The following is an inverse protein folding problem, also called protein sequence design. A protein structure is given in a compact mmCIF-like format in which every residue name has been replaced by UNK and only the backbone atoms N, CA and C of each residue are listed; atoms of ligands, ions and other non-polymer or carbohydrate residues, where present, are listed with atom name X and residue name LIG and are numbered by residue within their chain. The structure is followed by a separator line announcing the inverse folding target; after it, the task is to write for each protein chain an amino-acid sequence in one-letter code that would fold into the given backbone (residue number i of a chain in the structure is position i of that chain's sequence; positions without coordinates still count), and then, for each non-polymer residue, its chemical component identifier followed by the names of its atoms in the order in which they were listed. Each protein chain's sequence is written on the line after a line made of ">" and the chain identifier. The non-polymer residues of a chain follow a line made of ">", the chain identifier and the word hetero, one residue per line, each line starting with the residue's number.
data_IF_182597631767
#
_entry.id   IF_182597631767
#
_cell.length_a   1.000
_cell.length_b   1.000
_cell.length_c   1.000
_cell.angle_alpha   90.00
_cell.angle_beta   90.00
_cell.angle_gamma   90.00
#
_symmetry.space_group_name_H-M   'P 1'
#
loop_
_entity.id
_entity.type
_entity.pdbx_description
1 polymer ?
#
# COMPACT_ATOMS: atom_id res chain seq x y z
N UNK A 1 -19.94 -10.91 30.18
CA UNK A 1 -20.84 -11.14 29.21
C UNK A 1 -21.79 -12.01 28.57
N UNK A 2 -22.86 -11.87 28.20
CA UNK A 2 -23.75 -13.06 28.27
C UNK A 2 -23.20 -13.75 26.36
N UNK A 3 -22.71 -15.24 26.66
CA UNK A 3 -22.53 -15.86 25.27
C UNK A 3 -23.72 -15.15 24.00
N UNK A 4 -24.75 -15.18 23.93
CA UNK A 4 -25.40 -14.75 23.12
C UNK A 4 -25.06 -13.38 22.18
N UNK A 5 -24.41 -12.66 22.75
CA UNK A 5 -23.82 -11.46 21.78
C UNK A 5 -22.64 -11.78 20.85
N UNK A 6 -21.79 -12.56 21.29
CA UNK A 6 -20.76 -13.45 20.02
C UNK A 6 -20.52 -13.99 18.96
N UNK A 7 -21.99 -14.62 18.68
CA UNK A 7 -22.97 -15.22 17.71
C UNK A 7 -23.38 -14.29 16.47
N UNK A 8 -23.34 -12.99 16.51
CA UNK A 8 -23.28 -12.22 15.36
C UNK A 8 -21.65 -11.62 14.50
N UNK A 9 -20.76 -12.05 15.08
CA UNK A 9 -19.81 -11.82 14.40
C UNK A 9 -18.79 -12.70 14.31
N UNK A 10 -19.05 -14.29 14.41
CA UNK A 10 -19.32 -15.49 14.48
C UNK A 10 -19.26 -16.24 13.41
N UNK A 11 -19.26 -16.35 12.09
CA UNK A 11 -19.53 -17.28 11.03
C UNK A 11 -18.91 -18.73 11.35
N UNK A 12 -19.66 -20.04 11.10
CA UNK A 12 -19.11 -21.13 10.81
C UNK A 12 -19.35 -21.49 9.29
N UNK A 13 -18.51 -22.07 8.78
CA UNK A 13 -18.32 -22.70 7.51
C UNK A 13 -18.28 -24.25 7.57
N UNK A 14 -18.96 -25.39 6.49
CA UNK A 14 -18.77 -26.42 6.73
C UNK A 14 -17.79 -26.59 5.36
N UNK A 15 -17.13 -27.32 5.04
CA UNK A 15 -16.06 -27.93 3.80
C UNK A 15 -15.45 -28.54 4.03
N UNK A 16 -15.49 -29.65 3.27
CA UNK A 16 -14.77 -30.98 3.30
C UNK A 16 -14.60 -31.61 4.29
N UNK A 17 -15.50 -31.83 5.44
CA UNK A 17 -15.39 -32.43 6.64
C UNK A 17 -14.77 -31.39 7.74
N UNK A 18 -14.81 -30.49 7.59
CA UNK A 18 -13.94 -29.22 7.97
C UNK A 18 -14.73 -28.12 8.69
N UNK A 19 -14.74 -28.03 10.29
CA UNK A 19 -15.39 -26.81 10.73
C UNK A 19 -14.62 -25.52 10.42
N UNK A 20 -14.50 -24.23 10.11
CA UNK A 20 -14.38 -23.30 9.49
C UNK A 20 -15.00 -22.15 10.25
N UNK A 21 -14.48 -21.46 11.34
CA UNK A 21 -14.80 -20.46 11.99
C UNK A 21 -14.21 -18.96 11.71
N UNK A 22 -14.98 -18.10 10.73
CA UNK A 22 -14.37 -16.67 10.72
C UNK A 22 -15.10 -15.59 11.50
N UNK A 23 -14.36 -15.16 12.26
CA UNK A 23 -14.59 -14.19 12.94
C UNK A 23 -14.38 -12.94 12.65
N UNK A 24 -14.90 -12.04 12.45
CA UNK A 24 -14.87 -10.46 11.75
C UNK A 24 -14.55 -9.52 12.98
N UNK A 25 -13.49 -8.66 12.82
CA UNK A 25 -12.92 -8.03 13.72
C UNK A 25 -12.97 -6.50 13.36
N UNK A 26 -13.55 -5.62 13.77
CA UNK A 26 -13.35 -4.29 13.63
C UNK A 26 -11.77 -3.71 14.20
N UNK A 27 -10.76 -3.43 13.98
CA UNK A 27 -9.59 -3.31 13.37
C UNK A 27 -8.69 -2.28 14.22
N UNK A 28 -9.96 -1.85 15.52
CA UNK A 28 -8.65 -0.70 16.52
C UNK A 28 -9.65 -1.23 17.44
N UNK A 29 -10.19 -2.71 17.74
CA UNK A 29 -11.10 -2.57 19.13
C UNK A 29 -10.30 -3.87 19.94
N UNK A 30 -10.30 -3.77 21.58
CA UNK A 30 -10.08 -4.66 22.38
C UNK A 30 -10.79 -5.50 22.91
N UNK A 31 -12.36 -4.85 22.27
CA UNK A 31 -13.39 -6.49 21.98
C UNK A 31 -12.64 -7.17 21.01
N UNK A 32 -12.58 -6.85 19.69
CA UNK A 32 -11.97 -7.47 18.93
C UNK A 32 -11.05 -8.82 18.95
N UNK A 33 -10.12 -8.25 19.82
CA UNK A 33 -9.23 -9.02 20.18
C UNK A 33 -9.38 -10.18 21.33
N UNK A 34 -10.27 -9.69 22.41
CA UNK A 34 -11.09 -10.18 23.52
C UNK A 34 -11.74 -11.79 22.67
N UNK A 35 -12.38 -11.28 21.59
CA UNK A 35 -13.43 -12.16 20.83
C UNK A 35 -12.58 -12.91 20.18
N UNK A 36 -11.51 -13.08 19.87
CA UNK A 36 -10.28 -13.84 19.17
C UNK A 36 -10.00 -14.70 19.81
N UNK A 37 -9.09 -14.22 20.92
CA UNK A 37 -8.96 -14.85 21.94
C UNK A 37 -10.01 -16.27 23.00
N UNK A 38 -11.19 -15.41 22.73
CA UNK A 38 -11.99 -16.80 23.43
C UNK A 38 -12.50 -17.73 22.62
N UNK A 39 -12.76 -17.39 20.79
CA UNK A 39 -13.32 -18.09 19.88
C UNK A 39 -11.73 -19.15 20.05
N UNK A 40 -10.64 -18.93 19.92
CA UNK A 40 -9.54 -19.77 19.77
C UNK A 40 -8.86 -20.66 21.05
N UNK A 41 -9.48 -20.07 21.97
CA UNK A 41 -9.87 -21.30 23.09
C UNK A 41 -10.46 -22.25 23.36
N UNK A 42 -11.68 -21.76 23.10
CA UNK A 42 -13.04 -22.19 23.10
C UNK A 42 -12.63 -23.44 21.73
N UNK A 43 -12.54 -23.14 20.73
CA UNK A 43 -12.51 -23.92 19.18
C UNK A 43 -11.61 -24.82 19.14
N UNK A 44 -10.24 -24.30 20.16
CA UNK A 44 -9.00 -24.96 20.18
C UNK A 44 -8.52 -25.51 18.87
N UNK A 45 -8.44 -24.40 17.88
CA UNK A 45 -8.38 -24.89 16.31
C UNK A 45 -7.08 -25.72 16.02
N UNK A 46 -6.75 -26.62 15.17
CA UNK A 46 -6.01 -27.32 14.61
C UNK A 46 -4.87 -25.81 14.18
N UNK A 47 -5.59 -24.76 13.24
CA UNK A 47 -4.78 -23.91 12.71
C UNK A 47 -5.80 -22.39 12.94
N UNK A 48 -4.78 -21.80 13.52
CA UNK A 48 -5.41 -20.38 13.54
C UNK A 48 -4.70 -19.31 11.99
N UNK A 49 -5.83 -18.86 11.09
CA UNK A 49 -5.59 -17.66 10.20
C UNK A 49 -5.73 -16.66 10.42
N UNK A 50 -5.32 -15.91 9.71
CA UNK A 50 -4.94 -14.13 10.27
C UNK A 50 -4.90 -13.51 8.99
N UNK A 51 -5.72 -12.36 9.08
CA UNK A 51 -5.82 -11.46 7.86
C UNK A 51 -4.27 -10.72 7.93
N UNK A 52 -3.36 -11.09 8.06
CA UNK A 52 -2.03 -10.61 7.96
C UNK A 52 -1.09 -11.22 7.00
N UNK A 53 -0.23 -10.51 5.90
CA UNK A 53 0.67 -11.09 5.01
C UNK A 53 2.15 -11.05 5.92
N UNK A 54 3.19 -11.72 5.34
CA UNK A 54 4.69 -12.13 6.32
C UNK A 54 5.34 -10.07 6.75
N UNK A 55 5.43 -9.58 5.46
CA UNK A 55 5.57 -8.07 5.55
C UNK A 55 5.02 -7.29 6.54
N UNK A 56 3.22 -7.34 6.34
CA UNK A 56 2.87 -6.95 7.71
C UNK A 56 2.85 -7.46 9.25
N UNK A 57 3.00 -8.65 9.40
CA UNK A 57 3.38 -9.78 10.56
C UNK A 57 4.47 -8.97 11.07
N UNK A 58 5.86 -8.84 9.67
CA UNK A 58 6.88 -8.57 10.54
C UNK A 58 7.44 -7.06 11.06
N UNK A 59 6.78 -6.13 10.29
CA UNK A 59 6.73 -5.10 10.67
C UNK A 59 5.83 -4.73 12.29
N UNK A 60 4.48 -5.56 12.51
CA UNK A 60 4.07 -5.24 13.57
C UNK A 60 4.94 -5.81 14.77
N UNK A 61 5.63 -7.05 14.80
CA UNK A 61 6.54 -7.62 15.27
C UNK A 61 7.75 -7.03 15.49
N UNK A 62 8.05 -6.14 14.50
CA UNK A 62 9.19 -5.24 14.92
C UNK A 62 8.97 -3.97 14.05
N UNK A 63 8.47 -3.13 14.93
CA UNK A 63 8.11 -1.40 14.35
C UNK A 63 9.06 -0.69 13.76
N UNK A 64 10.56 -1.04 14.78
CA UNK A 64 11.74 0.03 14.06
C UNK A 64 12.46 -0.77 13.34
N UNK A 65 12.31 -2.03 12.97
CA UNK A 65 12.61 -2.77 11.69
C UNK A 65 13.19 -1.55 10.72
N UNK A 66 12.68 -0.74 10.07
CA UNK A 66 12.72 0.49 9.09
C UNK A 66 14.07 0.70 9.26
N UNK A 67 14.15 1.17 10.59
CA UNK A 67 15.39 1.92 11.22
C UNK A 67 16.84 1.61 10.83
N UNK A 68 16.24 -0.10 10.59
CA UNK A 68 17.40 -0.80 10.33
C UNK A 68 17.87 -1.61 8.94
N UNK A 69 16.77 -0.59 8.31
CA UNK A 69 16.74 -0.87 6.90
C UNK A 69 17.94 -0.55 5.94
N UNK A 70 18.90 -0.55 4.78
CA UNK A 70 19.74 0.07 4.48
C UNK A 70 19.20 0.65 3.15
N UNK A 71 18.61 2.46 3.73
CA UNK A 71 17.75 3.29 2.58
C UNK A 71 19.06 3.48 1.43
N UNK A 72 20.08 3.24 1.40
CA UNK A 72 21.14 3.37 0.17
C UNK A 72 20.55 2.25 -0.93
N UNK A 73 20.61 0.90 -0.34
CA UNK A 73 20.63 -0.27 -1.25
C UNK A 73 19.15 -0.22 -1.54
N UNK A 74 18.21 0.72 -0.77
CA UNK A 74 16.51 0.82 -1.66
C UNK A 74 16.19 1.95 -2.27
N UNK A 75 17.31 3.08 -2.64
CA UNK A 75 17.17 3.76 -3.28
C UNK A 75 18.01 3.54 -4.57
N UNK A 76 18.98 2.96 -4.31
CA UNK A 76 19.91 2.72 -5.64
C UNK A 76 18.95 1.16 -6.30
N UNK A 77 17.94 0.42 -5.72
CA UNK A 77 17.19 -0.55 -6.34
C UNK A 77 16.00 -0.03 -7.13
N UNK A 78 15.98 1.52 -7.01
CA UNK A 78 14.69 2.49 -7.51
C UNK A 78 13.66 1.98 -6.39
N UNK A 79 13.92 1.80 -5.51
CA UNK A 79 12.80 1.00 -4.86
C UNK A 79 12.12 2.04 -3.84
N UNK A 80 12.50 3.28 -3.54
CA UNK A 80 12.44 4.83 -2.86
C UNK A 80 10.61 5.08 -2.62
N UNK A 81 9.83 4.59 -3.63
CA UNK A 81 8.70 4.71 -3.62
C UNK A 81 7.84 4.05 -2.66
N UNK A 82 7.90 2.93 -2.41
CA UNK A 82 7.92 2.01 -1.44
C UNK A 82 7.91 1.91 -0.46
N UNK A 83 9.08 2.56 0.12
CA UNK A 83 9.35 2.95 1.00
C UNK A 83 8.51 4.44 1.79
N UNK A 84 8.55 5.57 0.78
CA UNK A 84 7.67 6.33 1.02
C UNK A 84 6.84 6.13 1.28
N UNK A 85 5.80 5.04 0.63
CA UNK A 85 4.37 4.67 0.77
C UNK A 85 4.43 3.54 2.31
N UNK A 86 5.33 3.19 2.86
CA UNK A 86 5.76 2.35 4.05
C UNK A 86 5.49 3.66 4.92
N UNK A 87 6.32 4.32 5.19
CA UNK A 87 6.53 5.58 5.62
C UNK A 87 5.20 6.58 6.12
N UNK A 88 4.51 6.75 5.33
CA UNK A 88 3.12 7.57 5.00
C UNK A 88 2.25 6.56 5.82
N UNK A 89 2.27 5.08 5.43
CA UNK A 89 0.69 3.95 5.98
C UNK A 89 1.55 4.19 7.64
N UNK A 90 3.01 3.85 8.00
CA UNK A 90 3.29 4.19 9.09
C UNK A 90 2.73 4.94 10.03
N UNK A 91 3.39 6.21 9.42
CA UNK A 91 2.64 8.04 10.01
C UNK A 91 1.18 7.85 10.23
N UNK A 92 0.19 7.44 9.14
CA UNK A 92 -1.57 7.01 9.48
C UNK A 92 -1.48 6.32 10.47
N UNK A 93 -0.81 5.43 10.11
CA UNK A 93 -1.37 3.91 11.25
C UNK A 93 -0.98 4.77 13.06
N UNK A 94 -0.07 5.74 13.35
CA UNK A 94 0.25 5.93 14.32
C UNK A 94 -0.40 6.95 14.32
N UNK A 95 -1.01 7.96 13.72
CA UNK A 95 -1.87 8.81 13.91
C UNK A 95 -3.14 8.42 15.17
N UNK A 96 -3.80 7.80 13.49
CA UNK A 96 -4.76 6.81 14.42
C UNK A 96 -4.70 5.64 15.72
N UNK A 97 -3.71 5.00 15.94
CA UNK A 97 -3.38 4.70 17.04
C UNK A 97 -3.24 5.48 18.67
N UNK A 98 -2.63 6.73 18.14
CA UNK A 98 -2.98 7.53 18.91
C UNK A 98 -4.10 8.10 19.16
N UNK A 99 -5.02 8.23 18.52
CA UNK A 99 -5.93 8.90 18.74
C UNK A 99 -7.24 7.83 19.33
N UNK A 100 -7.40 6.41 19.08
CA UNK A 100 -7.92 5.33 19.67
C UNK A 100 -7.25 4.27 20.66
N UNK A 101 -6.09 5.19 21.22
CA UNK A 101 -5.26 4.14 22.08
C UNK A 101 -5.19 2.61 22.21
N UNK A 102 -5.66 2.13 20.72
CA UNK A 102 -5.29 0.53 20.24
C UNK A 102 -4.44 0.87 19.27
N UNK A 103 -3.65 0.10 19.33
CA UNK A 103 -2.73 -0.04 18.07
C UNK A 103 -3.66 -1.03 16.77
N UNK A 104 -3.26 -0.52 15.78
CA UNK A 104 -3.94 -1.33 14.32
C UNK A 104 -3.23 -2.67 14.74
N UNK A 105 -4.15 -3.72 14.17
CA UNK A 105 -4.22 -5.21 14.01
C UNK A 105 -3.03 -5.84 15.34
N UNK A 106 -3.89 -5.20 16.56
CA UNK A 106 -3.34 -5.92 18.06
C UNK A 106 -4.39 -7.01 18.12
N UNK A 107 -5.91 -7.49 17.42
CA UNK A 107 -6.07 -8.21 17.31
C UNK A 107 -5.66 -9.24 16.49
N UNK A 108 -4.91 -9.34 15.06
CA UNK A 108 -4.20 -10.82 15.00
C UNK A 108 -2.99 -10.82 15.66
N UNK A 109 -2.73 -9.83 16.28
CA UNK A 109 -1.70 -10.31 16.61
C UNK A 109 -1.81 -10.95 18.07
N UNK A 110 -2.80 -10.38 18.49
CA UNK A 110 -3.42 -11.58 19.63
C UNK A 110 -3.84 -13.05 19.11
N UNK A 111 -4.18 -12.83 18.36
CA UNK A 111 -5.11 -14.32 17.71
C UNK A 111 -3.17 -15.03 17.41
N UNK A 112 -2.40 -14.66 16.46
CA UNK A 112 -1.14 -15.09 16.94
C UNK A 112 -0.48 -15.45 17.82
N UNK A 113 -0.58 -14.81 19.05
CA UNK A 113 0.14 -15.54 20.14
C UNK A 113 -0.88 -16.58 21.06
N UNK A 114 -2.07 -16.42 20.90
CA UNK A 114 -2.72 -17.38 21.46
C UNK A 114 -2.86 -18.55 20.76
N UNK A 115 -2.79 -18.49 19.35
CA UNK A 115 -2.29 -19.42 18.37
C UNK A 115 -0.98 -20.09 18.86
N UNK A 116 -0.24 -19.72 19.08
CA UNK A 116 1.21 -19.91 20.02
C UNK A 116 1.21 -20.81 20.81
N UNK A 117 0.14 -20.22 22.28
CA UNK A 117 0.16 -20.61 22.74
C UNK A 117 -0.49 -22.13 23.41
N UNK A 118 -1.70 -22.07 22.40
CA UNK A 118 -2.22 -23.38 22.45
C UNK A 118 -1.71 -24.14 21.48
N UNK A 119 -0.51 -24.47 20.78
CA UNK A 119 0.27 -25.05 19.81
C UNK A 119 -0.49 -25.06 18.82
N UNK A 120 -1.37 -24.34 18.28
CA UNK A 120 -2.54 -24.13 16.81
C UNK A 120 -1.09 -23.95 15.57
N UNK A 121 -1.43 -24.24 14.73
CA UNK A 121 -0.40 -23.70 13.43
C UNK A 121 -1.00 -22.04 12.95
N UNK A 122 -0.40 -21.23 13.50
CA UNK A 122 -0.56 -19.88 12.54
C UNK A 122 -0.29 -20.14 10.65
N UNK A 123 -1.17 -19.37 10.24
CA UNK A 123 -1.51 -18.83 8.79
C UNK A 123 -1.58 -17.60 8.37
N UNK A 124 -0.03 -16.92 7.98
CA UNK A 124 -0.63 -15.82 7.27
C UNK A 124 -1.16 -16.11 6.63
N UNK A 125 -2.37 -15.16 6.15
CA UNK A 125 -3.87 -15.74 5.08
C UNK A 125 -3.90 -14.67 4.01
N UNK A 126 -2.93 -13.26 4.56
CA UNK A 126 -3.71 -12.53 3.80
C UNK A 126 -2.11 -12.37 2.15
N UNK A 127 -2.81 -11.31 1.28
CA UNK A 127 -1.64 -11.22 0.27
C UNK A 127 -0.57 -9.92 0.23
N UNK A 128 0.43 -10.07 -0.11
CA UNK A 128 1.55 -9.31 0.39
C UNK A 128 0.74 -7.69 -0.31
N UNK A 129 1.07 -6.79 0.83
CA UNK A 129 0.27 -5.80 0.06
C UNK A 129 1.21 -4.64 -0.61
N UNK A 130 2.26 -5.26 -1.21
CA UNK A 130 2.92 -4.92 -2.33
C UNK A 130 2.48 -4.96 -3.44
N UNK A 131 1.97 -6.49 -3.60
CA UNK A 131 1.33 -6.56 -4.64
C UNK A 131 -0.28 -6.38 -4.81
N UNK A 132 -1.19 -6.30 -3.59
CA UNK A 132 -2.25 -5.46 -3.65
C UNK A 132 -2.23 -3.77 -3.90
N UNK A 133 -1.26 -3.20 -3.26
CA UNK A 133 -1.36 -1.45 -3.81
C UNK A 133 -0.30 -1.83 -5.35
N UNK A 134 0.19 -2.29 -6.04
CA UNK A 134 0.66 -2.15 -7.25
C UNK A 134 -0.51 -2.73 -8.52
N UNK A 135 -1.28 -3.18 -8.04
CA UNK A 135 -2.29 -4.06 -8.82
C UNK A 135 -3.62 -2.85 -8.63
N UNK A 136 -3.84 -2.61 -7.63
CA UNK A 136 -5.05 -1.28 -7.41
C UNK A 136 -4.23 0.40 -8.12
N UNK A 137 -2.41 0.26 -8.29
CA UNK A 137 -2.90 1.04 -8.82
C UNK A 137 -2.70 0.87 -10.21
N UNK A 138 -2.48 0.05 -10.58
CA UNK A 138 -2.70 -0.94 -12.19
C UNK A 138 -3.80 -0.96 -12.73
N UNK A 139 -4.66 -0.95 -12.09
CA UNK A 139 -6.05 -0.95 -12.25
C UNK A 139 -6.79 0.82 -12.39
N UNK A 140 -6.24 1.97 -11.82
CA UNK A 140 -6.18 2.82 -12.31
C UNK A 140 -5.47 3.51 -13.33
N UNK A 141 -6.26 3.62 -14.57
CA UNK A 141 -5.81 4.42 -15.90
C UNK A 141 -5.36 5.63 -15.31
N UNK A 142 -4.71 6.18 -16.32
CA UNK A 142 -4.02 7.63 -16.42
C UNK A 142 -5.21 8.85 -15.44
N UNK A 143 -6.32 8.85 -16.34
CA UNK A 143 -7.55 9.83 -16.32
C UNK A 143 -8.18 9.20 -14.31
N UNK A 144 -8.01 8.12 -13.94
CA UNK A 144 -8.58 7.68 -12.53
C UNK A 144 -7.44 7.74 -12.05
N UNK A 145 -5.95 7.61 -12.42
CA UNK A 145 -4.52 8.41 -11.07
C UNK A 145 -4.75 9.74 -10.65
N UNK A 146 -5.11 10.79 -11.72
CA UNK A 146 -5.14 11.86 -11.41
C UNK A 146 -6.57 12.54 -10.89
N UNK A 147 -7.77 11.79 -11.19
CA UNK A 147 -8.96 12.14 -10.44
C UNK A 147 -8.50 11.81 -8.84
N UNK A 148 -8.17 10.48 -8.58
CA UNK A 148 -7.48 10.19 -7.20
C UNK A 148 -6.18 11.38 -6.44
N UNK A 149 -5.21 11.51 -7.64
CA UNK A 149 -4.49 12.61 -7.30
C UNK A 149 -5.04 14.11 -6.84
N UNK A 150 -6.03 14.33 -7.44
CA UNK A 150 -6.58 15.67 -7.33
C UNK A 150 -7.48 15.82 -6.13
N UNK A 151 -8.54 14.36 -6.03
CA UNK A 151 -9.36 14.31 -4.91
C UNK A 151 -8.54 14.74 -3.51
N UNK A 152 -7.12 13.43 -3.20
CA UNK A 152 -6.31 13.72 -2.42
C UNK A 152 -6.09 15.05 -1.98
N UNK A 153 -5.72 15.83 -2.84
CA UNK A 153 -4.80 17.13 -3.05
C UNK A 153 -6.12 18.02 -2.61
N UNK A 154 -6.90 18.07 -3.21
CA UNK A 154 -8.28 19.06 -2.95
C UNK A 154 -8.74 18.57 -1.67
N UNK A 155 -8.82 17.46 -1.01
CA UNK A 155 -9.59 16.55 0.29
C UNK A 155 -8.16 17.22 1.33
N UNK A 156 -6.88 17.55 1.43
CA UNK A 156 -6.17 18.18 2.15
C UNK A 156 -5.78 19.49 2.02
N UNK A 157 -6.87 20.31 1.21
CA UNK A 157 -6.49 21.79 1.19
C UNK A 157 -7.41 22.10 1.40
N UNK A 158 -9.40 21.23 1.44
CA UNK A 158 -10.13 21.40 1.70
C UNK A 158 -10.34 21.66 3.61
N UNK A 159 -10.55 22.97 3.65
CA UNK A 159 -10.82 23.50 5.22
C UNK A 159 -11.83 23.70 5.50
N UNK A 160 -12.93 23.04 4.60
CA UNK A 160 -13.88 22.03 6.02
C UNK A 160 -13.97 21.14 6.92
N UNK A 161 -14.22 21.84 7.97
CA UNK A 161 -13.97 21.42 9.28
C UNK A 161 -15.15 20.16 8.86
N UNK A 162 -14.85 19.04 9.23
CA UNK A 162 -16.00 17.48 9.10
C UNK A 162 -17.02 18.38 10.05
N UNK A 163 -18.28 18.50 10.02
CA UNK A 163 -19.08 19.31 10.57
C UNK A 163 -19.41 17.76 11.70
N UNK A 164 -20.07 18.10 12.70
CA UNK A 164 -20.45 17.00 13.73
C UNK A 164 -21.41 16.53 13.38
N UNK A 165 -22.33 16.93 12.34
CA UNK A 165 -23.36 15.81 11.44
C UNK A 165 -22.95 15.15 10.57
N UNK A 166 -22.14 15.74 9.90
CA UNK A 166 -21.31 14.62 8.84
C UNK A 166 -21.10 13.96 9.53
N UNK A 167 -20.18 14.01 10.62
CA UNK A 167 -19.42 12.84 11.14
C UNK A 167 -20.62 11.88 11.79
N UNK A 168 -21.83 12.21 12.20
CA UNK A 168 -23.16 11.40 13.16
C UNK A 168 -24.06 10.79 11.45
N UNK A 169 -24.05 11.25 10.27
CA UNK A 169 -24.66 10.75 9.66
C UNK A 169 -23.35 9.60 9.03
N UNK A 170 -21.64 10.21 8.92
CA UNK A 170 -20.82 8.77 8.86
C UNK A 170 -21.30 7.30 9.12
N UNK A 171 -21.65 7.64 10.75
CA UNK A 171 -21.81 6.77 11.63
C UNK A 171 -23.13 5.96 10.90
N UNK A 172 -24.10 6.64 10.34
CA UNK A 172 -25.28 6.08 9.50
C UNK A 172 -24.60 4.44 8.76
N UNK A 173 -25.15 3.40 9.26
CA UNK A 173 -24.79 2.41 8.30
C UNK A 173 -25.09 2.50 6.84
N UNK A 174 -26.23 3.10 6.44
CA UNK A 174 -26.93 3.43 4.97
C UNK A 174 -26.33 4.35 4.70
N UNK A 175 -26.02 5.74 4.67
CA UNK A 175 -24.86 6.35 4.34
C UNK A 175 -23.71 5.86 4.51
N UNK A 176 -22.70 5.40 5.16
CA UNK A 176 -21.73 4.83 4.51
C UNK A 176 -21.82 3.93 3.45
N UNK A 177 -22.84 2.72 3.71
CA UNK A 177 -22.86 1.59 2.37
C UNK A 177 -23.27 2.44 0.98
N UNK A 178 -24.11 4.02 1.35
CA UNK A 178 -24.04 4.55 -0.18
C UNK A 178 -22.82 5.09 -0.95
N UNK A 179 -21.97 5.90 0.21
CA UNK A 179 -20.43 6.54 -0.27
C UNK A 179 -19.81 5.50 -0.75
N UNK A 180 -19.74 3.85 0.01
CA UNK A 180 -18.81 2.86 -0.48
C UNK A 180 -19.57 2.25 -1.76
N UNK A 181 -20.77 2.44 -2.00
CA UNK A 181 -21.26 2.41 -3.42
C UNK A 181 -20.82 3.11 -4.08
N UNK A 182 -20.66 4.72 -4.19
CA UNK A 182 -20.42 5.95 -5.39
C UNK A 182 -18.62 5.61 -5.67
N UNK A 183 -18.12 5.40 -4.42
CA UNK A 183 -16.68 5.25 -4.64
C UNK A 183 -16.74 3.74 -5.46
N UNK A 184 -17.34 2.37 -5.00
CA UNK A 184 -16.77 1.64 -6.21
C UNK A 184 -17.22 1.92 -7.40
N UNK A 185 -18.90 3.04 -7.65
CA UNK A 185 -19.31 2.63 -8.91
C UNK A 185 -18.25 3.73 -10.11
N UNK A 186 -17.48 4.80 -8.94
CA UNK A 186 -16.70 5.62 -9.46
C UNK A 186 -15.10 5.30 -9.37
N UNK A 187 -14.34 3.81 -9.22
CA UNK A 187 -13.55 3.58 -9.27
C UNK A 187 -13.31 1.41 -8.75
N UNK A 188 -13.91 1.03 -9.95
CA UNK A 188 -14.74 -0.39 -9.87
C UNK A 188 -13.44 -1.35 -9.88
N UNK A 189 -12.12 -0.24 -10.67
CA UNK A 189 -10.79 -1.27 -10.24
C UNK A 189 -10.18 -1.47 -9.25
N UNK A 190 -10.16 -0.14 -8.67
CA UNK A 190 -9.90 -0.28 -7.11
C UNK A 190 -10.56 -0.91 -5.83
N UNK A 191 -11.53 -1.22 -6.18
CA UNK A 191 -12.63 -2.18 -5.75
C UNK A 191 -11.97 -3.76 -5.81
N UNK A 192 -11.87 -3.75 -7.11
CA UNK A 192 -11.77 -5.59 -7.47
C UNK A 192 -10.26 -5.86 -6.88
N UNK A 193 -9.06 -4.67 -7.07
CA UNK A 193 -8.01 -4.98 -6.57
C UNK A 193 -7.78 -5.26 -5.13
N UNK A 194 -8.32 -4.05 -4.37
CA UNK A 194 -8.62 -4.25 -2.91
C UNK A 194 -9.38 -4.88 -1.98
N UNK A 195 -10.40 -5.07 -2.54
CA UNK A 195 -11.75 -6.12 -1.75
C UNK A 195 -11.96 -6.90 -2.62
N UNK A 196 -12.07 -7.33 -3.50
CA UNK A 196 -12.62 -8.76 -4.58
C UNK A 196 -11.51 -9.93 -4.53
N UNK A 197 -10.36 -9.30 -5.12
CA UNK A 197 -8.89 -9.95 -5.50
C UNK A 197 -8.62 -10.74 -4.14
N UNK A 198 -8.93 -9.84 -3.06
CA UNK A 198 -8.46 -9.97 -1.46
C UNK A 198 -8.99 -10.85 -0.91
N UNK A 199 -10.24 -10.84 -0.99
CA UNK A 199 -11.44 -11.68 -0.74
C UNK A 199 -11.22 -12.99 -0.82
N UNK A 200 -11.43 -13.32 -2.49
CA UNK A 200 -10.06 -14.75 -2.92
C UNK A 200 -9.20 -14.78 -2.62
N UNK A 201 -8.43 -14.11 -2.33
CA UNK A 201 -7.20 -14.75 -1.74
C UNK A 201 -7.54 -15.24 -0.18
N UNK A 202 -7.74 -14.66 0.25
CA UNK A 202 -8.33 -14.65 1.96
C UNK A 202 -8.86 -16.05 1.78
N UNK A 203 -9.76 -16.11 1.34
CA UNK A 203 -11.13 -17.68 1.29
C UNK A 203 -9.92 -18.60 0.57
N UNK A 204 -9.25 -18.60 -0.26
CA UNK A 204 -7.98 -20.02 -0.98
C UNK A 204 -7.05 -20.36 0.20
N UNK A 205 -6.39 -18.95 1.00
CA UNK A 205 -5.40 -19.32 1.93
C UNK A 205 -5.79 -20.27 3.31
N UNK A 206 -7.36 -19.29 3.70
CA UNK A 206 -8.15 -19.94 4.85
C UNK A 206 -8.46 -21.61 4.59
N UNK A 207 -9.12 -21.92 3.29
CA UNK A 207 -9.41 -23.54 2.88
C UNK A 207 -8.02 -23.96 2.42
N UNK A 208 -6.54 -23.94 2.79
CA UNK A 208 -6.07 -24.24 2.23
C UNK A 208 -5.32 -24.23 3.76
N UNK A 209 -5.60 -23.78 5.04
CA UNK A 209 -5.10 -24.03 6.27
C UNK A 209 -5.22 -25.54 6.62
N UNK A 210 -4.45 -25.85 7.54
CA UNK A 210 -4.11 -27.48 7.30
C UNK A 210 -5.65 -27.58 9.26
N UNK A 211 -5.77 -29.03 9.09
CA UNK A 211 -6.09 -29.40 10.11
C UNK A 211 -7.88 -29.29 9.58
N UNK A 212 -8.25 -30.05 10.67
CA UNK A 212 -10.06 -29.96 10.67
C UNK A 212 -10.88 -29.00 11.49
N UNK A 213 -10.53 -28.45 12.38
CA UNK A 213 -11.04 -27.10 12.67
C UNK A 213 -9.79 -26.10 12.47
N UNK A 214 -10.71 -24.71 11.86
CA UNK A 214 -9.65 -24.06 11.55
C UNK A 214 -10.70 -22.61 11.94
N UNK A 215 -9.89 -21.57 13.08
CA UNK A 215 -10.65 -20.21 13.39
C UNK A 215 -9.39 -19.08 12.63
N UNK A 216 -10.55 -18.05 11.71
CA UNK A 216 -10.14 -17.10 10.75
C UNK A 216 -10.12 -16.07 11.43
N UNK A 217 -9.32 -14.95 11.45
CA UNK A 217 -9.08 -13.61 12.24
C UNK A 217 -9.27 -12.88 10.74
N UNK A 218 -10.42 -12.33 10.35
CA UNK A 218 -10.50 -11.21 9.60
C UNK A 218 -11.14 -10.15 9.76
N UNK A 219 -11.00 -9.15 9.09
CA UNK A 219 -11.88 -7.49 9.04
C UNK A 219 -13.21 -7.59 8.37
N UNK A 220 -13.92 -7.38 9.47
CA UNK A 220 -15.66 -7.49 9.18
C UNK A 220 -16.70 -7.22 8.01
N UNK A 221 -15.74 -6.31 6.91
CA UNK A 221 -15.67 -6.00 5.63
C UNK A 221 -15.16 -7.14 4.71
N UNK A 222 -14.43 -8.11 4.82
CA UNK A 222 -14.21 -9.35 4.11
C UNK A 222 -15.03 -10.50 4.63
N UNK A 223 -15.69 -10.47 5.51
CA UNK A 223 -16.52 -11.86 5.75
C UNK A 223 -17.51 -12.12 4.97
N UNK A 224 -18.27 -11.21 4.12
CA UNK A 224 -19.09 -11.26 3.66
C UNK A 224 -18.60 -11.69 1.79
N UNK A 225 -17.19 -10.90 1.41
CA UNK A 225 -16.46 -11.61 0.40
C UNK A 225 -16.36 -13.02 0.38
N UNK A 226 -15.55 -13.18 1.41
CA UNK A 226 -14.83 -14.42 1.78
C UNK A 226 -15.65 -16.09 1.41
N UNK A 227 -16.68 -15.55 2.58
CA UNK A 227 -18.08 -16.29 2.14
C UNK A 227 -18.45 -16.56 1.34
N UNK A 228 -18.88 -15.52 0.34
CA UNK A 228 -19.10 -15.80 -1.05
C UNK A 228 -18.21 -16.39 -2.18
N UNK A 229 -16.52 -16.83 -1.70
CA UNK A 229 -15.53 -17.00 -2.31
C UNK A 229 -15.14 -18.97 -2.44
N UNK A 230 -16.17 -19.29 -0.90
CA UNK A 230 -15.37 -20.43 -0.58
C UNK A 230 -15.89 -21.52 -1.16
N UNK A 231 -16.62 -21.45 -1.75
CA UNK A 231 -17.09 -22.51 -2.70
C UNK A 231 -16.65 -22.26 -4.11
N UNK A 232 -15.84 -21.76 -4.46
CA UNK A 232 -15.66 -21.11 -5.85
C UNK A 232 -13.88 -22.11 -5.78
N UNK A 233 -13.64 -22.20 -7.28
CA UNK A 233 -12.02 -22.46 -7.16
C UNK A 233 -11.02 -21.42 -7.20
N UNK A 234 -9.90 -21.04 -6.34
CA UNK A 234 -9.19 -19.67 -6.35
C UNK A 234 -7.55 -20.36 -6.93
N UNK A 235 -7.61 -19.74 -8.24
CA UNK A 235 -6.27 -19.41 -8.25
C UNK A 235 -5.59 -18.50 -7.73
N UNK A 236 -4.33 -18.79 -6.86
CA UNK A 236 -4.15 -17.69 -5.62
C UNK A 236 -3.04 -17.48 -6.91
N UNK A 237 -1.92 -18.36 -7.58
CA UNK A 237 -0.83 -17.56 -8.08
C UNK A 237 -0.94 -16.76 -9.08
N UNK A 238 -2.40 -16.77 -9.63
CA UNK A 238 -2.51 -15.79 -10.61
C UNK A 238 -3.27 -14.27 -9.96
N UNK A 239 -3.31 -14.35 -8.58
CA UNK A 239 -3.23 -13.19 -7.70
C UNK A 239 -2.54 -12.61 -7.31
N UNK A 240 -1.52 -13.64 -7.28
CA UNK A 240 0.19 -13.32 -6.78
C UNK A 240 1.08 -12.61 -8.13
N UNK A 241 0.79 -12.79 -9.15
CA UNK A 241 1.51 -12.42 -10.38
C UNK A 241 0.81 -10.58 -10.87
N UNK A 242 1.91 -9.78 -10.92
CA UNK A 242 1.81 -8.53 -11.08
C UNK A 242 1.38 -8.36 -12.59
N UNK A 243 0.45 -7.55 -12.95
CA UNK A 243 0.11 -7.71 -14.44
C UNK A 243 1.60 -6.75 -14.90
N UNK A 244 1.52 -7.00 -16.02
CA UNK A 244 2.54 -6.95 -17.05
C UNK A 244 2.66 -5.59 -17.40
N UNK A 245 3.96 -4.67 -16.98
CA UNK A 245 4.02 -2.88 -17.94
C UNK A 245 3.48 -3.51 -19.20
N UNK A 246 2.62 -2.17 -19.97
CA UNK A 246 2.71 -1.84 -21.27
C UNK A 246 3.48 -1.55 -22.01
N UNK A 247 3.88 -2.32 -23.27
CA UNK A 247 4.74 -1.68 -23.87
C UNK A 247 5.16 -0.42 -24.33
N UNK A 248 3.68 -0.10 -24.50
CA UNK A 248 3.36 1.70 -24.65
C UNK A 248 4.24 2.66 -23.45
N UNK A 249 4.55 1.89 -22.11
CA UNK A 249 5.21 3.31 -21.33
C UNK A 249 6.93 2.91 -21.56
N UNK A 250 6.95 2.02 -22.46
CA UNK A 250 8.66 1.61 -22.29
C UNK A 250 9.20 2.84 -23.60
N UNK A 251 8.25 2.91 -24.72
CA UNK A 251 8.57 3.41 -25.87
C UNK A 251 8.14 5.05 -25.42
N UNK A 252 7.09 5.22 -24.54
CA UNK A 252 7.41 6.64 -24.17
C UNK A 252 8.48 7.28 -23.28
N UNK A 253 8.75 6.03 -22.56
CA UNK A 253 9.89 6.44 -21.75
C UNK A 253 11.50 7.22 -22.20
N UNK A 254 11.29 6.13 -23.85
CA UNK A 254 12.09 6.71 -24.56
C UNK A 254 12.00 7.77 -25.82
N UNK A 255 11.09 8.26 -26.17
CA UNK A 255 10.49 9.50 -26.69
C UNK A 255 11.02 10.62 -26.98
N UNK A 256 10.98 11.02 -25.36
CA UNK A 256 11.55 12.41 -24.72
C UNK A 256 12.82 12.51 -24.87
N UNK A 257 13.54 11.50 -24.16
CA UNK A 257 15.21 11.46 -24.67
C UNK A 257 15.59 11.62 -26.02
N UNK A 258 15.12 11.07 -27.01
CA UNK A 258 15.02 10.84 -28.16
C UNK A 258 14.38 12.27 -29.43
N UNK A 259 13.79 12.84 -28.35
CA UNK A 259 13.18 14.39 -28.78
C UNK A 259 14.29 15.82 -28.52
N UNK A 260 14.38 15.36 -27.49
CA UNK A 260 15.60 16.53 -26.89
C UNK A 260 17.04 16.05 -27.33
N UNK A 261 17.30 14.99 -28.10
CA UNK A 261 18.56 14.76 -28.63
C UNK A 261 18.55 15.18 -29.97
N UNK A 262 17.04 14.66 -30.77
CA UNK A 262 17.09 15.32 -32.16
C UNK A 262 16.70 16.71 -31.88
N UNK A 263 16.41 16.94 -31.11
CA UNK A 263 16.68 18.99 -31.14
C UNK A 263 17.57 19.68 -31.15
N UNK A 264 18.47 18.86 -30.05
CA UNK A 264 20.35 19.14 -30.31
C UNK A 264 20.93 18.98 -31.68
N UNK A 265 20.77 17.94 -31.96
CA UNK A 265 21.41 17.54 -33.66
C UNK A 265 20.69 18.69 -34.64
N UNK A 266 19.46 19.01 -34.43
CA UNK A 266 18.67 19.71 -35.34
C UNK A 266 19.49 21.26 -35.58
N UNK A 267 19.17 21.63 -34.19
CA UNK A 267 20.15 22.97 -34.03
C UNK A 267 21.59 23.01 -34.06
N UNK A 268 21.85 22.00 -34.14
CA UNK A 268 23.45 21.64 -34.81
C UNK A 268 23.63 21.86 -35.96
N UNK A 269 22.90 21.19 -36.62
CA UNK A 269 22.78 21.31 -38.31
C UNK A 269 22.38 22.49 -38.89
N UNK A 270 21.56 23.29 -38.36
CA UNK A 270 21.02 24.50 -38.96
C UNK A 270 21.37 25.97 -38.19
N UNK A 271 21.75 25.66 -37.34
CA UNK A 271 22.13 26.80 -36.69
C UNK A 271 23.55 27.16 -35.94
N UNK A 272 24.51 26.52 -36.36
CA UNK A 272 25.86 26.13 -35.81
C UNK A 272 26.03 26.05 -34.16
N UNK A 273 27.35 25.87 -34.04
CA UNK A 273 28.00 25.82 -33.06
C UNK A 273 27.54 26.42 -31.94
N UNK A 274 27.43 27.30 -32.01
CA UNK A 274 27.23 28.86 -30.62
C UNK A 274 25.84 28.44 -30.56
N UNK A 275 24.69 28.70 -31.02
CA UNK A 275 22.96 28.35 -30.95
C UNK A 275 23.25 26.69 -30.15
N UNK A 276 23.71 25.84 -30.34
CA UNK A 276 24.00 25.12 -29.95
C UNK A 276 24.46 24.39 -28.75
N UNK A 277 25.23 25.52 -27.94
CA UNK A 277 25.98 25.85 -26.89
C UNK A 277 24.57 26.37 -26.07
N UNK A 278 24.63 27.88 -26.25
CA UNK A 278 23.31 28.27 -26.03
C UNK A 278 21.62 27.31 -25.39
N UNK A 279 21.94 26.70 -26.38
CA UNK A 279 20.49 25.16 -26.03
C UNK A 279 21.32 24.42 -24.98
N UNK A 280 21.91 24.14 -25.14
CA UNK A 280 22.87 22.88 -24.07
C UNK A 280 22.69 23.87 -22.66
N UNK A 281 23.24 25.09 -22.89
CA UNK A 281 23.50 26.04 -21.67
C UNK A 281 21.89 26.18 -20.59
N UNK A 282 21.30 26.29 -21.69
CA UNK A 282 19.65 26.68 -21.25
C UNK A 282 19.17 25.62 -20.86
N UNK A 283 19.14 24.18 -21.79
CA UNK A 283 18.72 22.98 -20.61
C UNK A 283 19.56 22.66 -19.33
N UNK A 284 20.51 23.05 -19.39
CA UNK A 284 21.35 22.61 -18.09
C UNK A 284 20.96 23.45 -17.18
N UNK A 285 20.77 24.61 -17.11
CA UNK A 285 20.28 25.70 -16.43
C UNK A 285 18.74 25.28 -15.96
N UNK A 286 18.17 25.40 -16.86
CA UNK A 286 16.58 24.91 -16.67
C UNK A 286 16.46 23.50 -15.50
N UNK A 287 17.15 22.44 -16.38
CA UNK A 287 16.86 21.08 -15.29
C UNK A 287 18.18 20.95 -14.38
N UNK A 288 18.70 21.54 -13.84
CA UNK A 288 19.29 21.82 -12.55
C UNK A 288 18.49 22.76 -11.60
N UNK A 289 18.61 23.71 -12.26
CA UNK A 289 18.05 24.94 -11.56
C UNK A 289 16.11 24.39 -11.23
N UNK A 290 15.43 23.61 -11.51
CA UNK A 290 14.29 22.86 -11.19
C UNK A 290 14.45 21.63 -10.08
N UNK A 291 15.35 21.07 -10.35
CA UNK A 291 16.01 19.92 -9.49
C UNK A 291 16.52 20.40 -8.18
N UNK A 292 17.07 21.48 -8.41
CA UNK A 292 17.63 22.16 -7.35
C UNK A 292 16.41 22.66 -6.09
N UNK A 293 15.22 23.29 -7.18
CA UNK A 293 14.52 24.26 -6.70
C UNK A 293 13.57 22.95 -5.67
N UNK A 294 13.10 21.57 -5.90
CA UNK A 294 12.67 20.32 -5.95
C UNK A 294 13.19 20.10 -4.52
N UNK A 295 14.33 19.86 -4.61
CA UNK A 295 15.64 19.51 -3.92
C UNK A 295 15.35 20.32 -2.10
N UNK A 296 14.97 21.91 -2.37
CA UNK A 296 14.66 22.56 -1.30
C UNK A 296 13.66 22.73 -1.01
N UNK A 297 12.46 22.55 -1.64
CA UNK A 297 11.35 22.56 -1.27
C UNK A 297 10.90 21.37 -0.54
N UNK A 298 11.78 20.27 -0.29
CA UNK A 298 11.77 18.76 0.31
C UNK A 298 12.81 19.34 1.25
N UNK A 299 12.96 20.49 1.84
CA UNK A 299 13.92 20.56 3.02
C UNK A 299 15.35 19.85 2.67
N UNK A 300 15.95 19.62 1.53
CA UNK A 300 17.06 18.55 1.54
C UNK A 300 18.20 19.20 2.09
N UNK A 301 19.40 18.86 2.21
CA UNK A 301 20.78 19.79 2.61
C UNK A 301 21.65 20.15 1.76
N UNK A 302 22.28 21.33 1.31
CA UNK A 302 22.87 22.13 0.63
C UNK A 302 23.25 21.15 -0.35
N UNK A 303 23.76 20.18 0.18
CA UNK A 303 25.09 19.58 -0.92
C UNK A 303 23.98 18.53 -1.45
N UNK A 304 23.19 18.11 -1.19
CA UNK A 304 21.75 17.64 -1.95
C UNK A 304 21.07 18.33 -3.04
N UNK A 305 20.39 19.43 -3.02
CA UNK A 305 20.62 20.28 -3.65
C UNK A 305 21.56 20.26 -4.88
N UNK A 306 22.85 20.93 -4.28
CA UNK A 306 23.70 20.06 -5.50
C UNK A 306 23.88 19.60 -6.16
N UNK A 307 24.06 18.34 -5.65
CA UNK A 307 23.73 17.05 -6.03
C UNK A 307 22.47 16.79 -7.42
N UNK A 308 21.30 17.17 -6.50
CA UNK A 308 19.99 17.88 -7.58
C UNK A 308 20.40 18.36 -8.65
N UNK A 309 20.74 19.48 -8.74
CA UNK A 309 21.71 20.83 -9.31
C UNK A 309 22.41 19.78 -10.11
N UNK A 310 23.33 18.95 -9.89
CA UNK A 310 24.26 18.43 -10.87
C UNK A 310 23.96 17.57 -12.02
N UNK A 311 23.03 16.95 -11.16
CA UNK A 311 22.31 15.13 -11.99
C UNK A 311 21.55 15.71 -12.61
N UNK A 312 20.54 16.63 -12.25
CA UNK A 312 19.20 16.82 -13.07
C UNK A 312 19.04 16.86 -14.53
N UNK A 313 20.52 17.55 -15.23
CA UNK A 313 20.54 17.97 -16.58
C UNK A 313 20.71 16.13 -17.61
N UNK A 314 21.09 15.60 -16.77
CA UNK A 314 21.69 14.08 -17.19
C UNK A 314 20.81 13.10 -17.08
N UNK A 315 19.91 13.30 -15.86
CA UNK A 315 19.15 12.36 -15.82
C UNK A 315 17.95 12.68 -16.24
N UNK A 316 17.64 13.56 -17.01
CA UNK A 316 16.24 13.48 -17.86
C UNK A 316 16.31 13.32 -18.96
N UNK A 317 18.02 12.84 -19.23
CA UNK A 317 18.23 12.24 -20.87
C UNK A 317 18.19 10.63 -20.59
N UNK A 318 18.60 10.41 -19.17
CA UNK A 318 18.19 9.04 -19.42
C UNK A 318 17.45 8.14 -18.53
N UNK A 319 16.36 7.15 -19.20
CA UNK A 319 14.79 6.94 -18.20
C UNK A 319 15.29 5.95 -17.36
N UNK A 320 16.43 5.49 -17.43
CA UNK A 320 16.44 4.07 -15.72
C UNK A 320 17.34 5.18 -14.54
N UNK A 321 17.54 6.50 -14.87
CA UNK A 321 18.35 6.97 -13.83
C UNK A 321 17.57 7.90 -13.34
N UNK A 322 16.41 8.33 -12.05
CA UNK A 322 16.05 9.80 -12.09
C UNK A 322 16.95 10.64 -11.02
N UNK A 323 16.97 11.60 -11.41
CA UNK A 323 17.41 13.09 -10.60
C UNK A 323 17.06 12.90 -9.26
N UNK A 324 15.94 12.95 -8.82
CA UNK A 324 15.76 12.20 -7.51
C UNK A 324 16.48 11.47 -7.09
N UNK A 325 17.10 10.16 -7.53
CA UNK A 325 17.75 9.06 -6.74
C UNK A 325 18.97 9.53 -6.42
N UNK A 326 19.51 10.28 -7.30
CA UNK A 326 20.85 10.85 -6.71
C UNK A 326 21.03 11.37 -5.86
N UNK A 327 19.98 12.70 -5.66
CA UNK A 327 19.29 13.73 -4.57
C UNK A 327 18.93 12.66 -3.32
N UNK A 328 18.14 11.62 -3.64
CA UNK A 328 17.98 10.99 -2.24
C UNK A 328 19.02 10.07 -1.74
N UNK A 329 20.07 9.32 -2.29
CA UNK A 329 21.32 9.07 -1.85
C UNK A 329 22.19 9.81 -1.47
N UNK A 330 22.30 11.08 -1.94
CA UNK A 330 23.41 12.00 -1.26
C UNK A 330 22.80 12.36 0.24
N UNK A 331 21.25 12.94 0.01
CA UNK A 331 20.63 12.92 1.54
C UNK A 331 20.67 11.70 2.31
N UNK A 332 20.74 10.61 2.05
CA UNK A 332 20.84 9.55 2.89
C UNK A 332 21.95 9.26 3.04
N UNK A 333 22.95 9.37 2.70
CA UNK A 333 24.51 9.68 3.05
C UNK A 333 24.77 10.50 3.96
N UNK A 334 24.43 11.69 3.90
CA UNK A 334 24.38 13.08 5.31
C UNK A 334 23.72 12.87 6.13
N UNK A 335 22.07 12.68 5.62
CA UNK A 335 21.38 12.46 6.89
C UNK A 335 20.77 11.12 6.62
N UNK A 336 21.08 10.62 7.36
CA UNK A 336 19.89 9.13 7.29
C UNK A 336 18.67 9.31 8.80
N UNK A 337 17.77 9.33 8.02
CA UNK A 337 16.28 8.86 8.45
C UNK A 337 16.42 8.58 10.06
N UNK A 338 15.77 9.14 11.04
CA UNK A 338 15.68 8.86 12.45
C UNK A 338 14.61 8.46 13.58
#
# INVERSE_FOLDING_TARGET
>A
MNIETIKDNVDLIQYDDRSIYIVGTAHVSEVSADLAEEVIREQCPDSVAVELCDARYTSLKNPDRWKDMDIVSVIRGGKSYVLLAQLMLAGFQKKLGDQLKIKPGAEMMRAIEVAEDIGSKTVLADRDIRTTLKRTWSSLGFFGMMKLLFSMIFGLFSTQEIDEKEIERLKESDALEELMKEFSDALPGVRTALIDERDQYLAGKIKAAPGNTVVAIVGAGHVPGIKSCFAKDIDLEKLEKLPKPKKLTKALAWFIPCLVLGMFIYGFSNSGAEKSYEMAATWFWWNGGLGALGSLLALGHPLTILAAFVASPFTSLNPFIAGGWVAGLVEALIRKPR
#
